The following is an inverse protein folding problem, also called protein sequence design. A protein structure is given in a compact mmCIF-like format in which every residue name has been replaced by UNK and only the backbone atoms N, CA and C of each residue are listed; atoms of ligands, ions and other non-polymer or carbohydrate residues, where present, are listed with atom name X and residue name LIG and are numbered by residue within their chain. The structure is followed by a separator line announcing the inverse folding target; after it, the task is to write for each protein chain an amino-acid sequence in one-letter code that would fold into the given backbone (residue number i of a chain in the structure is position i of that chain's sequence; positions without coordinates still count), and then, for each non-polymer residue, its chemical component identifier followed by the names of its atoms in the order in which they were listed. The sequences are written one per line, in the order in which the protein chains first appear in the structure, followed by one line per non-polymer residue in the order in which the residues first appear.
data_IF_611110556149
#
_entry.id   IF_611110556149
#
_cell.length_a   1.000
_cell.length_b   1.000
_cell.length_c   1.000
_cell.angle_alpha   90.00
_cell.angle_beta   90.00
_cell.angle_gamma   90.00
#
_symmetry.space_group_name_H-M   'P 1'
#
loop_
_entity.id
_entity.type
_entity.pdbx_description
1 polymer ?
#
# COMPACT_ATOMS: atom_id res chain seq x y z
N UNK A 1 -17.37 -37.50 27.64
CA UNK A 1 -16.99 -37.64 25.79
C UNK A 1 -17.86 -36.82 25.47
N UNK A 2 -18.92 -36.72 25.32
CA UNK A 2 -19.47 -35.71 23.93
C UNK A 2 -19.54 -34.31 24.35
N UNK A 3 -18.96 -33.96 25.48
CA UNK A 3 -18.51 -32.34 25.97
C UNK A 3 -17.13 -32.03 25.01
N UNK A 4 -16.40 -32.81 25.05
CA UNK A 4 -15.02 -32.76 23.91
C UNK A 4 -16.00 -32.38 22.31
N UNK A 5 -16.77 -33.55 21.97
CA UNK A 5 -16.44 -33.09 20.80
C UNK A 5 -17.49 -31.52 20.12
N UNK A 6 -18.20 -31.68 21.39
CA UNK A 6 -18.70 -29.91 21.52
C UNK A 6 -17.52 -28.72 20.94
N UNK A 7 -16.51 -28.75 21.78
CA UNK A 7 -15.92 -27.99 21.73
C UNK A 7 -14.99 -28.07 20.89
N UNK A 8 -14.59 -28.96 20.16
CA UNK A 8 -13.99 -29.30 18.52
C UNK A 8 -14.50 -28.35 17.51
N UNK A 9 -16.14 -29.00 17.83
CA UNK A 9 -17.23 -28.39 16.78
C UNK A 9 -17.09 -26.87 16.66
N UNK A 10 -17.19 -26.36 18.22
CA UNK A 10 -17.19 -24.61 18.29
C UNK A 10 -15.77 -24.19 17.67
N UNK A 11 -14.51 -25.11 17.92
CA UNK A 11 -13.08 -24.58 17.25
C UNK A 11 -13.08 -24.43 15.97
N UNK A 12 -13.75 -25.34 15.51
CA UNK A 12 -14.02 -25.53 13.74
C UNK A 12 -14.83 -24.27 13.19
N UNK A 13 -16.03 -24.29 13.89
CA UNK A 13 -16.86 -22.87 13.19
C UNK A 13 -16.04 -21.71 13.50
N UNK A 14 -15.31 -21.09 14.94
CA UNK A 14 -14.05 -20.33 14.74
C UNK A 14 -13.56 -19.87 14.07
N UNK A 15 -12.73 -21.05 13.09
CA UNK A 15 -11.39 -20.90 12.23
C UNK A 15 -12.15 -20.80 11.15
N UNK A 16 -13.47 -21.38 10.70
CA UNK A 16 -14.19 -20.87 9.71
C UNK A 16 -14.33 -19.41 9.40
N UNK A 17 -14.77 -18.35 10.47
CA UNK A 17 -14.75 -17.00 10.68
C UNK A 17 -13.41 -16.40 10.16
N UNK A 18 -12.32 -16.81 10.40
CA UNK A 18 -11.32 -15.83 10.12
C UNK A 18 -11.03 -16.40 8.98
N UNK A 19 -10.99 -17.22 8.42
CA UNK A 19 -11.52 -17.15 6.70
C UNK A 19 -11.91 -15.42 6.12
N UNK A 20 -12.79 -15.21 6.36
CA UNK A 20 -13.39 -14.11 6.32
C UNK A 20 -12.55 -12.51 6.46
N UNK A 21 -11.25 -12.78 7.34
CA UNK A 21 -10.55 -11.62 7.32
C UNK A 21 -9.26 -11.91 6.06
N UNK A 22 -9.93 -12.44 5.40
CA UNK A 22 -8.46 -12.76 4.01
C UNK A 22 -9.11 -11.82 2.81
N UNK A 23 -10.00 -10.91 3.24
CA UNK A 23 -10.21 -9.64 2.07
C UNK A 23 -9.89 -8.74 2.08
N UNK A 24 -8.28 -8.53 3.17
CA UNK A 24 -6.97 -8.00 3.12
C UNK A 24 -6.07 -7.77 2.36
N UNK A 25 -5.24 -7.17 2.25
CA UNK A 25 -4.33 -7.85 1.34
C UNK A 25 -3.01 -6.37 2.66
N UNK A 26 -1.96 -7.25 2.78
CA UNK A 26 -0.78 -6.41 3.77
C UNK A 26 0.03 -6.09 2.44
N UNK A 27 0.34 -4.72 2.42
CA UNK A 27 0.61 -4.02 1.33
C UNK A 27 2.68 -3.70 1.53
N UNK A 28 3.14 -3.97 1.18
CA UNK A 28 4.90 -3.62 1.68
C UNK A 28 4.95 -2.00 0.46
N UNK A 29 4.90 -0.48 0.81
CA UNK A 29 5.38 0.19 -0.45
C UNK A 29 6.62 0.36 -0.19
N UNK A 30 7.89 -0.43 -0.80
CA UNK A 30 8.99 0.46 -1.47
C UNK A 30 9.08 1.81 -2.78
N UNK A 31 10.45 2.56 -2.07
CA UNK A 31 10.02 3.68 -2.98
C UNK A 31 11.68 3.65 -3.72
N UNK A 32 11.82 3.71 -4.80
CA UNK A 32 12.75 3.91 -5.70
C UNK A 32 12.98 5.48 -6.44
N UNK A 33 14.39 6.57 -6.26
CA UNK A 33 14.97 7.22 -6.96
C UNK A 33 15.77 7.08 -7.51
N UNK A 34 15.80 6.84 -9.12
CA UNK A 34 17.13 6.44 -9.92
C UNK A 34 18.55 6.96 -9.37
N UNK A 35 19.32 6.03 -9.78
CA UNK A 35 20.97 6.89 -9.48
C UNK A 35 20.73 6.92 -7.85
N UNK A 36 20.00 6.98 -6.94
CA UNK A 36 20.18 7.47 -5.70
C UNK A 36 19.50 6.05 -4.75
N UNK A 37 20.38 6.18 -3.07
CA UNK A 37 20.13 5.63 -2.30
C UNK A 37 18.67 5.83 -1.63
N UNK A 38 18.32 4.68 -0.68
CA UNK A 38 16.77 5.28 -0.79
C UNK A 38 16.87 6.46 0.03
N UNK A 39 15.03 7.20 -0.35
CA UNK A 39 15.44 8.12 0.76
C UNK A 39 14.90 7.96 1.94
N UNK A 40 15.59 8.99 3.18
CA UNK A 40 14.92 9.54 4.00
C UNK A 40 13.47 8.94 4.94
N UNK A 41 12.49 9.66 4.47
CA UNK A 41 11.52 9.76 4.31
C UNK A 41 10.94 10.61 2.57
N UNK A 42 9.27 9.81 2.64
CA UNK A 42 8.47 10.91 1.25
C UNK A 42 6.82 10.53 2.31
N UNK A 43 6.68 11.71 1.76
CA UNK A 43 5.42 12.62 2.20
C UNK A 43 4.57 12.35 1.72
N UNK A 44 3.41 11.98 1.02
CA UNK A 44 2.60 12.45 -0.08
C UNK A 44 1.31 13.50 0.28
N UNK A 45 1.66 14.18 -0.73
CA UNK A 45 0.66 15.73 -0.81
C UNK A 45 -0.81 15.44 -1.04
N UNK A 46 -1.50 15.06 0.35
CA UNK A 46 -2.81 14.68 0.31
C UNK A 46 -3.92 16.09 -0.08
N UNK A 47 -3.08 17.44 -0.50
CA UNK A 47 -3.43 18.66 -0.40
C UNK A 47 -4.05 18.44 -2.30
N UNK A 48 -3.65 17.89 -2.61
CA UNK A 48 -3.82 17.66 -4.06
C UNK A 48 -4.44 16.98 -4.73
N UNK A 49 -5.18 16.95 -5.63
CA UNK A 49 -6.77 16.23 -6.20
C UNK A 49 -6.83 14.91 -6.47
N UNK A 50 -5.27 15.15 -7.18
CA UNK A 50 -4.76 13.88 -8.15
C UNK A 50 -3.96 12.81 -6.90
N UNK A 51 -4.09 13.16 -5.82
CA UNK A 51 -3.52 12.08 -4.94
C UNK A 51 -4.44 11.14 -4.74
N UNK A 52 -3.94 9.76 -4.88
CA UNK A 52 -4.76 8.70 -4.69
C UNK A 52 -3.95 7.60 -4.39
N UNK A 53 -4.19 6.70 -3.88
CA UNK A 53 -4.42 4.87 -3.93
C UNK A 53 -5.63 4.58 -3.68
N UNK A 54 -6.24 4.44 -4.57
CA UNK A 54 -7.93 4.32 -4.85
C UNK A 54 -7.65 2.59 -5.48
N UNK A 55 -9.14 1.75 -4.65
CA UNK A 55 -9.56 1.04 -5.53
C UNK A 55 -10.30 1.07 -6.11
N UNK A 56 -9.86 0.41 -7.88
CA UNK A 56 -10.95 0.69 -8.87
C UNK A 56 -12.34 0.35 -9.18
N UNK A 57 -12.25 -0.77 -8.07
CA UNK A 57 -13.92 -1.42 -7.66
C UNK A 57 -14.70 -0.86 -6.95
N UNK A 58 -14.52 -0.08 -6.05
CA UNK A 58 -15.30 0.46 -4.86
C UNK A 58 -14.57 2.01 -4.87
N UNK A 59 -14.19 2.65 -5.35
CA UNK A 59 -13.33 3.98 -5.23
C UNK A 59 -12.95 3.89 -4.38
N UNK A 60 -13.11 3.46 -3.09
CA UNK A 60 -12.28 3.99 -2.23
C UNK A 60 -10.96 4.60 -1.61
N UNK A 61 -10.60 5.49 -1.45
CA UNK A 61 -9.35 5.87 -1.39
C UNK A 61 -8.70 6.24 -0.11
N UNK A 62 -7.59 5.44 0.29
CA UNK A 62 -6.36 5.29 1.21
C UNK A 62 -5.67 6.61 1.10
N UNK A 63 -5.28 6.63 2.77
CA UNK A 63 -4.15 7.63 2.83
C UNK A 63 -2.87 6.87 2.88
N UNK A 64 -2.13 7.51 2.51
CA UNK A 64 -0.80 6.97 1.80
C UNK A 64 -0.10 7.13 3.31
N UNK A 65 0.61 6.63 3.96
CA UNK A 65 1.60 6.29 5.33
C UNK A 65 2.79 7.06 4.90
N UNK A 66 3.51 7.77 5.93
CA UNK A 66 5.20 8.51 5.47
C UNK A 66 5.57 6.74 5.00
N UNK A 67 6.69 7.16 4.06
CA UNK A 67 7.30 6.24 4.18
C UNK A 67 8.32 6.26 4.37
N UNK A 68 9.05 5.97 5.17
CA UNK A 68 10.40 5.94 6.19
C UNK A 68 11.28 5.44 6.15
N UNK A 69 12.61 5.60 5.40
CA UNK A 69 13.55 4.74 5.10
C UNK A 69 13.43 3.75 3.66
N UNK A 70 12.76 4.18 3.33
CA UNK A 70 12.18 3.45 1.34
C UNK A 70 11.20 2.81 1.67
N UNK A 71 10.74 2.34 3.15
CA UNK A 71 9.61 1.23 2.59
C UNK A 71 8.62 1.58 3.64
N UNK A 72 7.23 1.03 3.48
CA UNK A 72 6.18 1.05 4.72
C UNK A 72 5.25 0.25 4.30
N UNK A 73 4.29 -0.76 5.62
CA UNK A 73 3.20 -1.43 4.94
C UNK A 73 1.96 -0.71 5.37
N UNK A 74 1.04 -0.73 4.68
CA UNK A 74 -0.39 -1.00 4.61
C UNK A 74 -1.37 -1.62 4.73
N UNK A 75 -2.34 -1.68 4.96
CA UNK A 75 -3.56 -2.57 4.73
C UNK A 75 -4.97 -2.31 4.14
N UNK A 76 -5.14 -3.02 2.62
CA UNK A 76 -6.06 -2.50 2.12
C UNK A 76 -7.09 -3.63 2.34
N UNK A 77 -8.19 -3.48 1.35
CA UNK A 77 -8.94 -4.01 0.70
C UNK A 77 -8.55 -5.37 -0.81
N UNK A 78 -8.18 -6.02 -0.79
CA UNK A 78 -7.79 -6.85 -1.96
C UNK A 78 -8.66 -6.38 -2.83
N UNK A 79 -7.96 -5.87 -4.19
CA UNK A 79 -8.79 -5.17 -5.22
C UNK A 79 -7.43 -4.66 -5.81
N UNK A 80 -7.54 -4.00 -7.44
CA UNK A 80 -6.91 -3.27 -8.05
C UNK A 80 -6.90 -2.03 -7.83
N UNK A 81 -5.69 -1.55 -8.06
CA UNK A 81 -5.23 0.10 -7.12
C UNK A 81 -5.06 1.03 -8.70
N UNK A 82 -4.85 1.88 -8.41
CA UNK A 82 -4.34 2.93 -8.93
C UNK A 82 -3.84 4.20 -7.93
N UNK A 83 -2.01 4.27 -8.12
CA UNK A 83 -1.50 4.97 -7.33
C UNK A 83 -0.85 6.09 -7.81
N UNK A 84 -0.96 7.35 -7.61
CA UNK A 84 -0.55 8.66 -7.91
C UNK A 84 -0.56 9.97 -6.93
N UNK A 85 0.73 10.05 -6.85
CA UNK A 85 1.13 11.07 -5.94
C UNK A 85 2.03 12.26 -6.15
N UNK A 86 2.13 13.16 -5.66
CA UNK A 86 3.47 13.74 -5.66
C UNK A 86 3.48 13.84 -4.22
N UNK A 87 4.99 14.43 -3.62
CA UNK A 87 5.23 14.29 -2.08
C UNK A 87 6.36 14.87 -2.05
N UNK A 88 6.88 15.62 -0.86
CA UNK A 88 7.97 15.50 -0.22
C UNK A 88 8.77 15.02 0.31
N UNK A 89 9.90 14.45 -0.70
CA UNK A 89 11.14 13.92 -0.12
C UNK A 89 12.21 14.23 0.54
N UNK A 90 12.75 13.49 1.46
CA UNK A 90 14.19 14.16 1.94
C UNK A 90 15.03 13.16 1.57
N UNK A 91 15.90 13.53 0.47
CA UNK A 91 17.00 12.50 0.18
C UNK A 91 18.04 12.09 0.93
N UNK A 92 18.73 10.49 0.86
CA UNK A 92 19.36 10.16 1.26
C UNK A 92 20.69 11.07 2.15
N UNK A 93 21.00 11.88 0.90
CA UNK A 93 21.84 13.33 1.62
C UNK A 93 21.67 14.44 2.47
N UNK A 94 20.07 14.14 3.15
CA UNK A 94 19.58 15.29 4.35
C UNK A 94 18.45 16.63 2.75
N UNK A 95 18.98 16.66 1.79
CA UNK A 95 18.34 17.38 0.83
C UNK A 95 16.78 16.95 0.48
N UNK A 96 15.85 18.13 0.34
CA UNK A 96 14.46 18.00 0.38
C UNK A 96 13.84 18.09 -1.16
N UNK A 97 12.88 17.68 -1.51
CA UNK A 97 12.71 17.75 -3.38
C UNK A 97 11.98 17.50 -2.98
N UNK A 98 10.98 17.74 -4.39
CA UNK A 98 9.82 17.70 -4.67
C UNK A 98 9.73 16.19 -5.64
N UNK A 99 8.82 15.21 -5.59
CA UNK A 99 9.02 13.54 -6.29
C UNK A 99 7.42 13.57 -6.30
N UNK A 100 7.36 12.90 -7.79
CA UNK A 100 5.61 11.99 -8.49
C UNK A 100 5.94 10.39 -8.32
N UNK A 101 4.95 10.16 -8.09
CA UNK A 101 4.67 8.88 -8.40
C UNK A 101 3.63 8.84 -9.51
N UNK A 102 3.84 8.44 -11.13
CA UNK A 102 2.86 8.51 -11.48
C UNK A 102 2.75 6.39 -12.25
N UNK A 103 3.88 5.93 -11.79
CA UNK A 103 3.40 4.30 -12.75
C UNK A 103 2.51 3.40 -12.94
N UNK A 104 1.43 3.77 -11.42
CA UNK A 104 0.14 3.22 -11.47
C UNK A 104 -0.65 4.03 -11.41
N UNK A 105 -0.85 5.09 -12.65
CA UNK A 105 -1.44 6.18 -12.70
C UNK A 105 -2.86 6.39 -12.88
N UNK A 106 -2.94 4.98 -14.03
CA UNK A 106 -4.42 5.14 -14.99
C UNK A 106 -5.06 3.84 -14.63
N UNK A 107 -5.87 3.26 -15.36
CA UNK A 107 -6.53 1.78 -15.38
C UNK A 107 -5.78 0.89 -16.31
N UNK A 108 -4.86 1.14 -17.27
CA UNK A 108 -4.75 0.47 -17.98
C UNK A 108 -2.56 0.02 -17.09
N UNK A 109 -2.48 0.92 -16.42
CA UNK A 109 -1.20 0.45 -15.64
C UNK A 109 -1.73 0.22 -13.96
N UNK A 110 -2.56 -0.42 -13.77
CA UNK A 110 -3.43 -0.37 -12.07
C UNK A 110 -2.31 -1.50 -11.89
N UNK A 111 -1.99 -1.30 -10.62
CA UNK A 111 -1.73 -2.56 -9.89
C UNK A 111 -2.43 -3.62 -9.48
N UNK A 112 -2.30 -5.00 -9.26
CA UNK A 112 -2.84 -6.01 -8.80
C UNK A 112 -2.94 -6.37 -7.68
N UNK A 113 -3.24 -5.59 -6.26
CA UNK A 113 -3.35 -6.24 -4.82
C UNK A 113 -3.98 -7.60 -4.34
N UNK A 114 -4.37 -8.64 -5.04
CA UNK A 114 -4.94 -9.09 -4.92
C UNK A 114 -4.79 -10.55 -3.99
N UNK A 115 -3.50 -10.56 -3.42
CA UNK A 115 -2.77 -11.26 -2.51
C UNK A 115 -3.20 -10.92 -1.49
N UNK A 116 -2.58 -12.46 -0.32
CA UNK A 116 -2.39 -11.66 1.06
C UNK A 116 -1.50 -10.74 1.49
N UNK A 117 -0.25 -10.82 1.01
CA UNK A 117 0.46 -10.36 1.02
C UNK A 117 1.05 -9.30 -0.51
N UNK A 118 1.60 -8.56 -0.34
CA UNK A 118 1.70 -7.80 -1.93
C UNK A 118 3.03 -6.49 -1.44
N UNK A 119 4.23 -6.47 -2.41
CA UNK A 119 4.90 -5.93 -2.59
C UNK A 119 4.78 -4.84 -3.63
N UNK A 120 4.74 -2.98 -3.87
CA UNK A 120 4.61 -2.30 -4.66
C UNK A 120 6.22 -1.78 -4.47
N UNK A 121 6.12 -1.78 -6.03
CA UNK A 121 7.99 -0.29 -5.68
C UNK A 121 7.92 0.41 -6.13
N UNK A 122 7.37 1.99 -5.83
CA UNK A 122 7.36 2.71 -6.65
C UNK A 122 8.83 3.44 -7.03
N UNK A 123 8.21 3.52 -8.24
CA UNK A 123 10.02 4.33 -9.06
C UNK A 123 9.21 5.66 -8.65
N UNK A 124 10.31 6.81 -7.81
CA UNK A 124 9.78 8.16 -8.11
C UNK A 124 10.98 9.31 -8.90
N UNK A 125 10.08 10.31 -9.42
CA UNK A 125 10.68 11.10 -10.03
C UNK A 125 11.13 12.49 -9.18
N UNK A 126 12.22 13.02 -9.57
CA UNK A 126 12.53 14.05 -9.05
C UNK A 126 11.91 15.17 -9.68
N UNK A 127 10.95 16.24 -9.22
CA UNK A 127 10.30 17.35 -9.77
C UNK A 127 11.63 18.67 -9.94
N UNK A 128 11.22 19.22 -10.55
CA UNK A 128 12.45 20.58 -10.82
C UNK A 128 11.51 21.21 -10.73
#
# INVERSE_FOLDING_TARGET
MRKLIYILILAAAFTACEKSQDLNCLVTLNVEIDGQDAPISVAADHSLAGTMFRNINTLENYTIPVIAGGTTQMQVLKGIYMIAFDADAILADGSSRRVRSSQYSSPEKAVNLTGDNCTVTLKLIVLQ
#
